data_IF_348641835775
#
_entry.id   IF_348641835775
#
_cell.length_a   1.000
_cell.length_b   1.000
_cell.length_c   1.000
_cell.angle_alpha   90.00
_cell.angle_beta   90.00
_cell.angle_gamma   90.00
#
_symmetry.space_group_name_H-M   'P 1'
#
loop_
_entity.id
_entity.type
_entity.pdbx_description
1 polymer ?
#
# COMPACT_ATOMS: atom_id res chain seq x y z
N UNK A 1 -2.25 -14.69 -54.48
CA UNK A 1 -1.77 -13.31 -54.02
C UNK A 1 -3.39 -12.77 -53.06
N UNK A 2 -3.59 -13.51 -51.99
CA UNK A 2 -5.02 -13.11 -51.14
C UNK A 2 -5.32 -13.81 -49.64
N UNK A 3 -4.55 -14.66 -49.55
CA UNK A 3 -4.71 -15.04 -48.00
C UNK A 3 -3.42 -14.81 -47.43
N UNK A 4 -1.81 -14.77 -47.10
CA UNK A 4 -0.78 -14.22 -46.43
C UNK A 4 -0.67 -12.80 -46.30
N UNK A 5 -1.08 -11.91 -47.02
CA UNK A 5 -1.73 -10.59 -47.11
C UNK A 5 -2.48 -10.28 -45.88
N UNK A 6 -3.64 -10.83 -46.14
CA UNK A 6 -4.66 -10.64 -45.29
C UNK A 6 -4.43 -11.13 -43.66
N UNK A 7 -3.81 -12.81 -43.52
CA UNK A 7 -2.98 -12.79 -42.26
C UNK A 7 -2.51 -11.84 -41.22
N UNK A 8 -1.49 -11.10 -42.42
CA UNK A 8 -0.28 -10.43 -41.77
C UNK A 8 -0.56 -8.84 -41.29
N UNK A 9 -2.00 -8.86 -42.33
CA UNK A 9 -2.68 -7.37 -41.71
C UNK A 9 -3.77 -8.01 -40.51
N UNK A 10 -4.47 -8.89 -40.37
CA UNK A 10 -5.44 -9.14 -39.51
C UNK A 10 -4.20 -9.48 -38.06
N UNK A 11 -2.95 -9.95 -38.48
CA UNK A 11 -1.69 -10.35 -37.15
C UNK A 11 -1.31 -8.55 -36.25
N UNK A 12 -0.94 -7.95 -37.57
CA UNK A 12 -0.51 -6.35 -37.31
C UNK A 12 -1.74 -5.69 -36.94
N UNK A 13 -3.27 -5.80 -36.97
CA UNK A 13 -4.31 -5.47 -36.58
C UNK A 13 -4.26 -5.65 -34.83
N UNK A 14 -3.98 -7.40 -34.66
CA UNK A 14 -3.82 -7.85 -33.20
C UNK A 14 -3.20 -7.36 -32.57
N UNK A 15 -1.77 -7.33 -33.38
CA UNK A 15 -0.69 -6.66 -32.35
C UNK A 15 -0.82 -4.96 -32.24
N UNK A 16 -1.63 -4.58 -33.17
CA UNK A 16 -1.59 -2.79 -33.28
C UNK A 16 -2.52 -2.75 -31.91
N UNK A 17 -3.86 -3.59 -31.96
CA UNK A 17 -4.88 -3.37 -30.70
C UNK A 17 -4.20 -3.76 -29.62
N UNK A 18 -3.27 -4.97 -29.55
CA UNK A 18 -2.49 -5.37 -28.27
C UNK A 18 -1.68 -4.48 -27.61
N UNK A 19 -1.12 -3.51 -28.61
CA UNK A 19 -0.01 -2.43 -28.68
C UNK A 19 -1.22 -0.88 -28.25
N UNK A 20 -2.03 -0.70 -29.03
CA UNK A 20 -2.98 -0.03 -27.99
C UNK A 20 -4.03 -0.24 -26.61
N UNK A 21 -3.84 -1.34 -26.45
CA UNK A 21 -4.48 -1.77 -25.10
C UNK A 21 -2.81 -1.91 -24.31
N UNK A 22 -1.90 -1.77 -24.39
CA UNK A 22 -0.91 -1.01 -23.78
C UNK A 22 -0.50 0.16 -24.18
N UNK A 23 -1.67 1.33 -23.80
CA UNK A 23 -1.45 2.70 -23.59
C UNK A 23 -1.47 1.94 -21.93
N UNK A 24 -0.27 2.68 -21.45
CA UNK A 24 -0.39 3.37 -19.71
C UNK A 24 -1.23 4.29 -19.77
N UNK A 25 -2.03 4.61 -18.87
CA UNK A 25 -2.35 5.68 -18.54
C UNK A 25 -1.50 6.07 -17.26
N UNK A 26 -0.38 6.82 -17.49
CA UNK A 26 -0.05 7.78 -16.21
C UNK A 26 -1.32 8.91 -16.46
N UNK A 27 -2.59 8.24 -16.46
CA UNK A 27 -3.69 9.30 -15.93
C UNK A 27 -3.27 9.76 -14.46
N UNK A 28 -2.79 10.51 -14.12
CA UNK A 28 -3.17 11.55 -12.51
C UNK A 28 -4.37 11.85 -13.17
N UNK A 29 -5.31 11.13 -12.47
CA UNK A 29 -7.00 12.20 -12.47
C UNK A 29 -6.67 13.36 -11.78
N UNK A 30 -6.87 14.82 -11.67
CA UNK A 30 -6.03 16.33 -10.77
C UNK A 30 -7.10 15.76 -9.55
N UNK A 31 -6.41 15.44 -8.41
CA UNK A 31 -6.64 16.41 -7.22
C UNK A 31 -6.88 17.45 -7.79
N UNK A 32 -7.94 18.32 -8.02
CA UNK A 32 -8.42 19.85 -7.72
C UNK A 32 -8.78 20.34 -6.62
N UNK A 33 -7.64 20.81 -6.36
CA UNK A 33 -7.74 21.04 -5.05
C UNK A 33 -8.83 22.59 -4.67
N UNK A 34 -9.90 22.86 -3.94
CA UNK A 34 -10.79 24.02 -3.98
C UNK A 34 -10.11 24.44 -2.32
N UNK A 35 -9.19 25.39 -2.54
CA UNK A 35 -8.60 26.59 -1.58
C UNK A 35 -9.68 27.59 -1.13
N UNK A 36 -10.70 27.70 -1.43
CA UNK A 36 -12.14 28.32 -0.89
C UNK A 36 -11.92 28.77 0.50
N UNK A 37 -12.21 27.22 0.92
CA UNK A 37 -12.15 27.10 2.60
C UNK A 37 -11.36 27.34 3.71
N UNK A 38 -10.33 27.84 3.23
CA UNK A 38 -8.99 28.26 3.93
C UNK A 38 -9.57 29.81 4.93
N UNK A 39 -10.70 30.28 4.59
CA UNK A 39 -10.70 32.01 5.18
C UNK A 39 -11.49 32.03 5.82
N UNK A 40 -12.95 30.88 5.90
CA UNK A 40 -13.86 30.62 6.83
C UNK A 40 -13.64 30.31 8.84
N UNK A 41 -12.38 29.70 9.03
CA UNK A 41 -11.94 28.88 9.87
C UNK A 41 -10.71 29.91 10.77
N UNK A 42 -11.23 30.63 10.41
CA UNK A 42 -9.83 31.76 11.18
C UNK A 42 -10.36 33.16 11.98
N UNK A 43 -11.90 32.54 11.97
CA UNK A 43 -12.68 34.07 12.86
C UNK A 43 -13.34 33.45 14.15
N UNK A 44 -13.24 31.77 14.35
CA UNK A 44 -13.84 31.29 15.56
C UNK A 44 -12.77 30.60 16.54
N UNK A 45 -11.74 30.99 16.69
CA UNK A 45 -10.53 30.75 17.51
C UNK A 45 -9.78 31.33 18.68
N UNK A 46 -10.45 33.03 18.53
CA UNK A 46 -9.74 33.63 19.63
C UNK A 46 -10.67 33.62 21.41
N UNK A 47 -10.24 32.68 22.00
CA UNK A 47 -10.82 32.56 23.35
C UNK A 47 -10.13 32.06 24.09
N UNK A 48 -8.75 33.25 24.96
CA UNK A 48 -8.18 32.78 25.85
C UNK A 48 -8.25 31.32 26.70
N UNK A 49 -7.31 30.59 26.67
CA UNK A 49 -7.50 29.38 28.03
C UNK A 49 -5.84 29.89 29.12
N UNK A 50 -5.83 30.00 29.69
CA UNK A 50 -4.44 30.29 30.70
C UNK A 50 -3.57 29.05 30.53
N UNK A 51 -2.20 29.76 29.86
CA UNK A 51 -1.23 28.51 29.95
C UNK A 51 -1.00 28.57 31.61
N UNK A 52 -1.15 27.24 32.14
CA UNK A 52 -0.56 26.55 33.08
C UNK A 52 1.00 26.08 32.86
N UNK A 53 2.14 26.77 33.19
CA UNK A 53 3.38 27.16 32.97
C UNK A 53 4.01 26.07 33.89
N UNK A 54 3.48 24.71 33.87
CA UNK A 54 4.43 23.85 35.38
C UNK A 54 3.61 22.39 34.80
N UNK A 55 4.80 21.87 33.68
CA UNK A 55 5.01 20.02 33.79
C UNK A 55 6.09 20.37 33.18
N UNK A 56 7.72 20.68 33.46
CA UNK A 56 8.66 20.23 32.78
C UNK A 56 8.51 18.92 33.35
N UNK A 57 8.43 17.91 32.51
CA UNK A 57 8.89 16.16 33.07
C UNK A 57 10.20 16.60 32.22
N UNK A 58 11.69 16.10 33.26
CA UNK A 58 13.01 16.08 32.80
C UNK A 58 12.85 14.45 32.09
N UNK A 59 13.58 13.94 31.21
CA UNK A 59 13.94 12.42 31.10
C UNK A 59 13.05 12.13 29.77
N UNK A 60 13.57 12.36 28.52
CA UNK A 60 13.43 11.77 27.27
C UNK A 60 12.99 10.29 27.56
N UNK A 61 11.47 10.01 27.79
CA UNK A 61 11.14 8.19 28.17
C UNK A 61 11.08 8.40 26.51
N UNK A 62 11.86 6.82 26.47
CA UNK A 62 12.21 5.63 25.81
C UNK A 62 10.96 5.10 24.92
N UNK A 63 10.38 5.11 23.86
CA UNK A 63 8.84 4.73 23.56
C UNK A 63 8.79 2.86 23.99
N UNK A 64 8.36 2.03 24.70
CA UNK A 64 8.49 0.98 25.08
C UNK A 64 7.00 0.57 24.37
N UNK A 65 7.00 -0.97 24.08
CA UNK A 65 5.96 -1.36 23.84
C UNK A 65 4.81 -1.31 24.55
N UNK A 66 4.92 -0.82 25.72
CA UNK A 66 3.94 -1.19 26.56
C UNK A 66 3.39 0.37 26.93
N UNK A 67 4.29 0.92 26.43
CA UNK A 67 3.96 2.57 26.90
C UNK A 67 3.49 2.88 25.34
N UNK A 68 3.57 2.57 24.06
CA UNK A 68 3.45 3.10 22.61
C UNK A 68 2.01 2.52 22.64
N UNK A 69 0.91 3.57 22.16
CA UNK A 69 -0.51 4.00 22.13
C UNK A 69 -1.40 2.60 21.32
N UNK A 70 -2.18 2.10 21.40
CA UNK A 70 -2.83 1.41 20.56
C UNK A 70 -4.06 2.34 20.10
N UNK A 71 -4.38 2.87 18.53
CA UNK A 71 -4.81 4.02 17.85
C UNK A 71 -6.71 3.04 17.89
N UNK A 72 -6.93 2.00 17.98
CA UNK A 72 -8.21 1.22 18.43
C UNK A 72 -8.80 1.15 19.57
N UNK A 73 -7.86 2.09 20.66
CA UNK A 73 -8.89 1.63 22.26
C UNK A 73 -9.00 3.09 22.21
N UNK A 74 -7.00 3.76 22.18
CA UNK A 74 -7.25 5.10 22.49
C UNK A 74 -6.25 6.15 21.42
N UNK A 75 -7.03 6.39 20.64
CA UNK A 75 -6.80 7.26 19.34
C UNK A 75 -6.33 8.51 19.65
N UNK A 76 -6.84 9.07 20.71
CA UNK A 76 -6.62 10.44 21.32
C UNK A 76 -5.07 10.58 21.50
N UNK A 77 -4.28 9.25 22.56
CA UNK A 77 -2.73 9.15 22.69
C UNK A 77 -2.17 9.30 21.22
N UNK A 78 -3.11 8.51 20.15
CA UNK A 78 -1.87 8.53 18.82
C UNK A 78 -2.03 9.60 18.32
N UNK A 79 -2.35 10.74 18.92
CA UNK A 79 -2.60 12.47 17.89
C UNK A 79 -3.55 12.14 16.91
N UNK A 80 -4.96 11.59 17.21
CA UNK A 80 -6.22 11.42 16.22
C UNK A 80 -7.49 11.74 17.17
N UNK A 81 -7.45 12.75 18.23
CA UNK A 81 -8.31 13.25 18.92
C UNK A 81 -9.59 12.87 18.13
N UNK A 82 -10.98 12.73 18.59
CA UNK A 82 -12.60 13.24 18.04
C UNK A 82 -12.73 11.77 17.47
N UNK A 83 -11.70 10.94 16.97
CA UNK A 83 -11.99 9.60 16.44
C UNK A 83 -12.48 8.19 17.18
N UNK A 84 -13.52 7.95 17.03
CA UNK A 84 -13.70 6.38 17.99
C UNK A 84 -12.21 5.05 17.64
N UNK A 85 -11.78 4.93 16.61
CA UNK A 85 -10.48 4.09 16.35
C UNK A 85 -9.72 4.98 15.32
N UNK A 86 -8.22 4.77 15.16
CA UNK A 86 -7.29 4.90 13.50
C UNK A 86 -7.02 3.49 13.93
N UNK A 87 -6.64 4.17 11.99
CA UNK A 87 -5.34 2.72 11.58
C UNK A 87 -4.22 3.30 11.73
N UNK A 88 -3.99 4.59 11.95
CA UNK A 88 -2.92 5.06 11.80
C UNK A 88 -2.64 5.62 13.88
N UNK A 89 -0.90 5.49 14.17
CA UNK A 89 -0.87 5.86 15.71
C UNK A 89 0.45 7.19 15.61
N UNK A 90 0.42 8.13 15.43
CA UNK A 90 1.61 9.17 16.19
C UNK A 90 1.73 9.92 17.02
N UNK A 91 2.33 8.93 18.01
CA UNK A 91 1.99 10.11 19.04
C UNK A 91 3.17 11.00 19.65
N UNK A 92 3.99 11.16 18.51
CA UNK A 92 5.21 12.03 18.55
C UNK A 92 4.77 13.39 17.28
N UNK A 93 3.63 13.25 17.07
CA UNK A 93 3.48 14.08 15.76
C UNK A 93 4.60 14.56 14.93
N UNK A 94 4.73 13.28 14.57
CA UNK A 94 5.66 13.32 13.34
C UNK A 94 4.65 13.91 12.21
N UNK A 95 3.50 13.23 11.80
CA UNK A 95 2.74 13.84 10.68
C UNK A 95 1.94 15.15 11.21
N UNK A 96 2.06 16.06 9.94
CA UNK A 96 0.51 17.06 10.61
C UNK A 96 -0.95 16.57 10.07
N UNK A 97 -1.81 17.28 10.89
CA UNK A 97 -3.12 16.19 10.55
C UNK A 97 -2.80 16.11 9.38
N UNK A 98 -3.27 17.31 8.68
CA UNK A 98 -3.78 17.02 6.66
C UNK A 98 -2.84 15.46 6.72
N UNK A 99 -1.52 15.53 6.40
CA UNK A 99 -1.13 14.59 6.56
C UNK A 99 -1.89 13.29 7.02
N UNK A 100 -1.82 13.15 8.16
CA UNK A 100 -2.50 11.95 8.96
C UNK A 100 -4.28 11.71 8.48
N UNK A 101 -5.02 13.06 7.95
CA UNK A 101 -6.18 12.53 7.82
C UNK A 101 -5.78 11.95 6.07
N UNK A 102 -4.78 12.00 5.10
CA UNK A 102 -4.61 11.63 3.78
C UNK A 102 -4.64 10.28 4.50
N UNK A 103 -3.70 9.91 5.12
CA UNK A 103 -3.22 8.38 5.73
C UNK A 103 -4.21 7.88 5.84
N UNK A 104 -5.30 8.44 6.51
CA UNK A 104 -6.53 7.75 7.30
C UNK A 104 -7.46 7.23 6.03
N UNK A 105 -7.53 8.24 5.20
CA UNK A 105 -8.19 8.15 3.90
C UNK A 105 -7.76 7.45 3.13
N UNK A 106 -6.79 6.80 2.62
CA UNK A 106 -6.26 5.73 1.92
C UNK A 106 -6.11 4.35 2.57
N UNK A 107 -5.90 4.53 4.43
CA UNK A 107 -6.53 2.97 5.01
C UNK A 107 -7.87 2.83 4.76
N UNK A 108 -8.46 3.76 4.73
CA UNK A 108 -10.21 3.31 4.85
C UNK A 108 -10.40 3.24 3.33
N UNK A 109 -9.97 3.40 2.05
CA UNK A 109 -9.94 3.11 0.95
C UNK A 109 -9.44 1.76 0.31
N UNK A 110 -8.05 1.23 1.00
CA UNK A 110 -7.87 0.21 0.95
C UNK A 110 -8.60 -1.15 2.08
N UNK A 111 -8.89 -0.66 2.68
CA UNK A 111 -10.08 -2.09 3.21
C UNK A 111 -11.10 -1.98 2.64
N UNK A 112 -11.83 -1.11 1.86
CA UNK A 112 -13.62 -0.83 0.94
C UNK A 112 -12.67 -1.92 -0.32
N UNK A 113 -11.49 -1.96 -0.78
CA UNK A 113 -11.40 -2.18 -2.16
C UNK A 113 -10.36 -3.35 -1.93
N UNK A 114 -10.25 -4.04 -0.98
CA UNK A 114 -9.23 -5.06 -1.22
C UNK A 114 -9.98 -6.20 -0.33
N UNK A 115 -9.44 -7.65 -0.55
CA UNK A 115 -10.22 -8.73 -0.30
C UNK A 115 -9.53 -9.95 -0.20
N UNK A 116 -9.63 -10.62 0.71
CA UNK A 116 -8.96 -12.14 0.77
C UNK A 116 -9.80 -12.97 1.03
N UNK A 117 -9.82 -14.16 1.08
CA UNK A 117 -10.42 -15.44 1.35
C UNK A 117 -9.75 -15.88 2.91
N UNK A 118 -11.00 -15.66 3.91
CA UNK A 118 -9.94 -16.52 5.66
C UNK A 118 -11.75 -17.10 5.48
N UNK A 119 -11.31 -18.77 5.88
CA UNK A 119 -11.68 -19.87 6.54
C UNK A 119 -13.14 -19.58 7.48
N UNK A 120 -12.77 -18.81 8.03
CA UNK A 120 -13.81 -18.32 9.75
C UNK A 120 -14.89 -17.58 8.88
N UNK A 121 -14.28 -16.83 8.63
CA UNK A 121 -15.33 -15.47 7.67
C UNK A 121 -15.55 -15.43 6.27
N UNK A 122 -15.54 -16.16 5.21
CA UNK A 122 -15.55 -16.07 4.11
C UNK A 122 -14.31 -14.80 3.40
N UNK A 123 -14.86 -13.81 2.50
CA UNK A 123 -14.34 -12.91 1.86
C UNK A 123 -14.59 -11.80 3.21
N UNK A 124 -13.09 -11.77 3.08
CA UNK A 124 -12.76 -10.15 4.14
C UNK A 124 -11.72 -9.36 3.79
N UNK A 125 -11.90 -7.71 4.13
CA UNK A 125 -10.61 -6.88 3.76
C UNK A 125 -9.07 -7.42 4.58
N UNK A 126 -8.02 -7.04 3.88
CA UNK A 126 -6.80 -6.64 4.49
C UNK A 126 -6.84 -6.04 5.50
N UNK A 127 -6.04 -6.20 6.86
CA UNK A 127 -6.57 -4.96 7.44
C UNK A 127 -4.90 -4.12 7.93
N UNK A 128 -4.59 -3.18 6.89
CA UNK A 128 -3.35 -2.15 7.03
C UNK A 128 -3.24 -1.26 8.50
N UNK A 129 -2.61 -1.28 8.74
CA UNK A 129 -2.47 -0.09 10.07
C UNK A 129 -0.35 0.22 9.74
N UNK A 130 -0.63 1.51 10.24
CA UNK A 130 0.51 2.76 10.67
C UNK A 130 0.96 3.13 12.06
N UNK A 131 2.25 2.64 12.00
CA UNK A 131 3.18 2.96 13.19
C UNK A 131 4.34 4.29 13.03
N UNK A 132 4.06 5.05 13.82
CA UNK A 132 5.18 6.31 13.72
C UNK A 132 6.07 6.47 15.04
N UNK A 133 6.83 6.68 15.30
CA UNK A 133 7.90 6.55 16.54
C UNK A 133 9.05 7.12 16.08
N UNK A 134 9.73 8.34 17.12
CA UNK A 134 10.42 9.01 17.13
C UNK A 134 11.80 8.14 17.05
N UNK A 135 12.13 7.62 17.91
CA UNK A 135 13.33 6.98 18.08
C UNK A 135 12.84 5.59 18.97
N UNK A 136 13.20 4.69 18.53
CA UNK A 136 13.14 3.05 18.75
C UNK A 136 13.92 3.65 20.85
N UNK A 137 13.71 2.63 21.52
CA UNK A 137 14.96 2.12 22.55
C UNK A 137 15.69 1.48 22.42
N UNK A 138 16.99 1.68 23.05
CA UNK A 138 18.66 0.88 23.08
C UNK A 138 18.62 -0.55 22.69
N UNK A 139 18.66 -1.39 22.01
CA UNK A 139 18.76 -2.61 22.01
C UNK A 139 17.80 -3.12 20.97
N UNK A 140 16.78 -2.30 20.85
CA UNK A 140 15.67 -3.07 19.92
C UNK A 140 15.35 -2.58 18.74
N UNK A 141 15.68 -3.47 17.63
CA UNK A 141 15.27 -3.36 16.08
C UNK A 141 13.85 -3.19 16.04
N UNK A 142 13.80 -1.95 14.87
CA UNK A 142 12.65 -2.00 13.70
C UNK A 142 11.59 -2.98 13.73
N UNK A 143 12.40 -4.31 13.17
CA UNK A 143 11.98 -5.19 13.14
C UNK A 143 11.14 -6.13 14.20
N UNK A 144 12.00 -6.21 15.04
CA UNK A 144 11.46 -6.40 16.37
C UNK A 144 10.02 -5.88 16.45
N UNK A 145 10.52 -4.73 16.94
CA UNK A 145 9.35 -3.91 17.36
C UNK A 145 8.25 -3.72 16.72
N UNK A 146 8.21 -3.50 15.49
CA UNK A 146 7.36 -4.05 14.66
C UNK A 146 6.69 -5.45 14.38
N UNK A 147 6.89 -6.14 14.66
CA UNK A 147 6.53 -7.54 15.26
C UNK A 147 5.77 -7.52 16.22
N UNK A 148 6.12 -7.04 17.18
CA UNK A 148 5.58 -6.85 18.71
C UNK A 148 4.22 -5.97 18.72
N UNK A 149 4.31 -4.60 17.93
CA UNK A 149 3.36 -3.93 17.45
C UNK A 149 2.33 -4.23 17.24
N UNK A 150 2.60 -5.38 16.30
CA UNK A 150 1.39 -6.39 14.97
C UNK A 150 0.54 -6.95 16.08
N UNK A 151 1.29 -7.45 16.94
CA UNK A 151 0.35 -8.81 18.06
C UNK A 151 0.20 -7.92 18.90
N UNK A 152 0.52 -6.97 19.82
CA UNK A 152 -0.06 -6.35 20.84
C UNK A 152 -1.46 -5.28 20.44
N UNK A 153 -1.69 -4.64 19.30
CA UNK A 153 -2.32 -3.98 18.63
C UNK A 153 -3.76 -5.54 17.88
N UNK A 154 -3.27 -6.57 17.96
CA UNK A 154 -4.53 -7.35 17.42
C UNK A 154 -4.53 -7.13 16.34
N UNK A 155 -3.83 -6.81 15.46
CA UNK A 155 -3.84 -6.23 14.29
C UNK A 155 -4.19 -7.11 13.18
N UNK A 156 -5.39 -7.18 12.53
CA UNK A 156 -5.96 -8.17 11.42
C UNK A 156 -7.83 -8.52 12.29
N UNK A 157 -8.27 -9.07 10.76
CA UNK A 157 -9.64 -9.69 11.41
C UNK A 157 -9.11 -10.90 12.37
N UNK A 158 -10.26 -11.26 13.38
CA UNK A 158 -10.00 -12.42 14.20
C UNK A 158 -9.95 -13.41 13.26
N UNK A 159 -8.29 -14.75 13.62
CA UNK A 159 -8.56 -15.95 13.20
C UNK A 159 -7.96 -15.61 11.68
N UNK A 160 -7.70 -14.85 11.23
CA UNK A 160 -7.81 -14.74 9.12
C UNK A 160 -6.28 -14.13 9.61
N UNK A 161 -5.33 -13.86 10.92
CA UNK A 161 -3.93 -13.48 10.18
C UNK A 161 -3.55 -12.47 9.08
N UNK A 162 -4.13 -11.66 9.33
CA UNK A 162 -4.61 -10.55 7.79
C UNK A 162 -3.62 -9.36 8.21
N UNK A 163 -3.23 -9.03 9.14
CA UNK A 163 -2.92 -7.60 9.79
C UNK A 163 -1.46 -7.37 9.16
N UNK A 164 -1.23 -5.79 8.65
CA UNK A 164 -0.12 -5.39 8.19
C UNK A 164 0.49 -4.10 8.60
N UNK A 165 1.42 -3.86 9.17
CA UNK A 165 2.09 -3.19 9.17
C UNK A 165 3.08 -1.86 8.97
N UNK A 166 2.90 -0.89 8.63
CA UNK A 166 3.86 -0.15 8.48
C UNK A 166 4.54 0.44 9.26
N UNK A 167 5.80 0.43 9.68
CA UNK A 167 6.11 0.88 10.95
C UNK A 167 7.49 2.17 9.82
N UNK A 168 7.46 3.45 10.97
CA UNK A 168 8.08 4.57 10.62
C UNK A 168 9.40 4.97 11.90
N UNK A 169 10.57 4.63 11.57
CA UNK A 169 11.27 5.17 13.04
C UNK A 169 12.01 6.54 12.08
N UNK A 170 11.58 8.01 12.75
CA UNK A 170 12.12 9.03 12.23
C UNK A 170 13.40 9.69 12.40
N UNK A 171 13.95 9.09 13.66
CA UNK A 171 15.62 9.41 13.82
C UNK A 171 16.54 8.80 13.15
N UNK A 172 16.48 7.28 12.99
CA UNK A 172 16.66 6.26 12.57
C UNK A 172 16.49 6.37 10.90
N UNK A 173 15.59 7.38 10.09
CA UNK A 173 14.90 7.04 8.58
C UNK A 173 14.55 5.75 8.47
N UNK A 174 14.38 4.86 9.41
CA UNK A 174 14.04 3.17 9.07
C UNK A 174 12.32 3.02 8.69
N UNK A 175 12.05 2.07 8.10
CA UNK A 175 10.94 1.62 7.13
C UNK A 175 10.66 0.31 7.28
N UNK A 176 9.83 -0.36 8.19
CA UNK A 176 9.30 -1.74 8.14
C UNK A 176 8.07 -1.97 7.93
N UNK A 177 7.83 -2.85 7.13
CA UNK A 177 7.09 -3.38 6.85
C UNK A 177 6.91 -5.04 7.42
N UNK A 178 5.30 -5.09 8.62
CA UNK A 178 5.21 -6.18 8.94
C UNK A 178 3.88 -6.86 8.45
N UNK A 179 3.48 -8.02 8.73
CA UNK A 179 2.45 -9.36 8.01
C UNK A 179 2.82 -9.74 8.52
N UNK A 180 1.14 -10.34 8.80
CA UNK A 180 0.73 -12.11 9.44
C UNK A 180 0.52 -12.78 7.88
N UNK A 181 0.37 -13.99 8.87
CA UNK A 181 0.44 -15.45 7.32
C UNK A 181 -0.27 -15.01 6.38
N UNK A 182 -1.84 -14.91 6.60
CA UNK A 182 -2.76 -14.22 6.32
C UNK A 182 -2.97 -13.76 4.70
N UNK A 183 -1.59 -12.49 4.98
CA UNK A 183 -1.15 -11.09 4.09
C UNK A 183 0.01 -11.76 3.11
N UNK A 184 0.20 -12.97 3.42
CA UNK A 184 1.57 -13.23 2.78
C UNK A 184 1.35 -13.79 1.58
N UNK A 185 0.40 -14.33 0.74
CA UNK A 185 0.04 -14.76 -0.71
C UNK A 185 0.37 -12.78 -1.20
N UNK A 186 0.16 -11.55 -0.31
CA UNK A 186 0.40 -10.31 -1.49
C UNK A 186 1.43 -10.06 -1.08
N UNK A 187 1.95 -9.79 0.01
CA UNK A 187 2.87 -9.19 1.20
C UNK A 187 3.89 -10.36 1.21
N UNK A 188 5.33 -9.99 0.38
CA UNK A 188 6.36 -11.26 1.27
C UNK A 188 7.98 -10.51 1.09
N UNK A 189 8.91 -11.48 1.22
CA UNK A 189 9.83 -10.54 1.60
C UNK A 189 10.44 -10.00 0.05
N UNK A 190 10.08 -10.17 -0.91
CA UNK A 190 10.59 -9.76 -2.10
C UNK A 190 9.88 -7.96 -2.54
N UNK A 191 8.13 -8.03 -1.90
CA UNK A 191 7.51 -7.30 -1.82
C UNK A 191 7.87 -6.33 -0.93
N UNK A 192 8.72 -6.30 0.56
CA UNK A 192 9.17 -6.11 1.72
C UNK A 192 10.38 -4.97 1.18
N UNK A 193 11.18 -5.87 0.82
CA UNK A 193 12.49 -5.03 -0.02
C UNK A 193 12.53 -3.92 -1.47
N UNK A 194 11.29 -4.50 -2.52
CA UNK A 194 11.14 -3.90 -2.57
C UNK A 194 10.65 -1.95 -2.22
N UNK A 195 9.80 -2.09 -1.33
CA UNK A 195 8.75 -1.08 -0.43
C UNK A 195 10.03 -0.27 0.07
N UNK A 196 11.24 -1.15 0.63
CA UNK A 196 12.11 -0.51 1.23
C UNK A 196 12.84 0.26 0.80
N UNK A 197 13.30 -0.27 -0.45
CA UNK A 197 14.19 0.27 -1.70
C UNK A 197 13.52 0.90 -1.97
N UNK A 198 11.99 1.55 -2.54
CA UNK A 198 11.50 2.68 -3.06
C UNK A 198 11.45 3.87 -1.84
N UNK A 199 11.01 3.64 -0.36
CA UNK A 199 10.98 4.60 0.88
C UNK A 199 12.08 5.13 0.89
N UNK A 200 13.51 4.35 0.79
CA UNK A 200 14.98 4.92 1.05
C UNK A 200 15.68 5.60 -0.20
N UNK A 201 14.52 5.34 -1.44
CA UNK A 201 15.14 6.45 -2.67
C UNK A 201 13.89 7.69 -2.20
N UNK A 202 12.77 7.78 -1.81
CA UNK A 202 12.11 9.36 -1.60
C UNK A 202 12.27 9.88 -0.53
N UNK A 203 12.89 9.49 0.88
CA UNK A 203 13.33 9.89 1.59
C UNK A 203 14.47 10.69 0.96
N UNK A 204 15.05 10.39 0.40
CA UNK A 204 16.31 10.97 -0.37
C UNK A 204 16.09 12.13 -1.47
N UNK A 205 15.01 12.53 -1.65
CA UNK A 205 14.09 13.30 -2.37
C UNK A 205 12.97 14.22 -2.31
N UNK A 206 12.79 13.82 -1.39
CA UNK A 206 11.20 14.58 -0.71
C UNK A 206 11.20 14.40 0.95
N UNK A 207 10.24 15.16 1.25
CA UNK A 207 9.82 14.91 2.97
C UNK A 207 9.84 13.77 3.47
N UNK A 208 10.18 13.94 4.66
CA UNK A 208 9.48 12.20 5.43
C UNK A 208 8.15 12.50 5.29
N UNK A 209 7.24 13.09 5.52
CA UNK A 209 5.65 13.11 5.58
C UNK A 209 5.62 13.00 4.15
N UNK A 210 5.69 13.13 2.81
CA UNK A 210 5.72 12.94 1.71
C UNK A 210 6.06 10.98 1.32
N UNK A 211 7.25 10.85 1.62
CA UNK A 211 7.57 9.07 1.99
C UNK A 211 6.87 8.48 2.27
N UNK A 212 6.18 8.70 3.59
CA UNK A 212 5.45 7.98 4.32
C UNK A 212 4.38 8.25 3.93
N UNK A 213 3.70 9.42 3.04
CA UNK A 213 2.20 9.22 2.98
C UNK A 213 2.31 8.29 1.02
N UNK A 214 3.64 8.05 0.60
CA UNK A 214 4.16 7.50 -0.88
C UNK A 214 3.89 6.14 -0.51
N UNK A 215 4.47 5.26 0.65
CA UNK A 215 4.82 4.29 0.84
C UNK A 215 3.40 3.54 1.44
N UNK A 216 2.65 4.44 2.46
CA UNK A 216 1.25 3.96 2.60
C UNK A 216 0.35 3.41 1.51
N UNK A 217 0.30 4.67 0.37
CA UNK A 217 -0.23 4.46 -0.74
C UNK A 217 0.10 3.25 -1.53
N UNK A 218 1.51 2.97 -1.86
CA UNK A 218 2.40 2.11 -2.94
C UNK A 218 1.73 0.46 -1.96
N UNK A 219 1.88 0.47 -0.59
CA UNK A 219 1.21 -0.34 -0.02
C UNK A 219 -0.34 -0.97 -0.32
N UNK A 220 -1.24 -0.20 -0.19
CA UNK A 220 -2.81 0.27 -0.14
C UNK A 220 -2.94 -0.56 -1.88
N UNK A 221 -2.10 -0.21 -2.66
CA UNK A 221 -2.27 -0.58 -4.30
C UNK A 221 -2.04 -1.87 -4.36
N UNK A 222 -0.82 -2.56 -3.65
CA UNK A 222 -0.89 -3.60 -3.69
C UNK A 222 -1.50 -4.48 -3.06
N UNK A 223 -2.52 -4.30 -2.28
CA UNK A 223 -3.64 -5.18 -1.22
C UNK A 223 -5.05 -4.95 -2.18
N UNK A 224 -5.15 -3.83 -2.82
CA UNK A 224 -6.14 -3.41 -3.45
C UNK A 224 -5.73 -4.34 -5.22
N UNK A 225 -4.71 -5.19 -5.24
CA UNK A 225 -4.57 -5.60 -6.52
C UNK A 225 -4.02 -4.14 -8.01
N UNK A 226 -3.99 -3.32 -7.18
CA UNK A 226 -4.08 -2.42 -8.83
C UNK A 226 -2.67 -2.41 -9.11
N UNK A 227 -1.67 -3.07 -8.16
CA UNK A 227 -0.31 -3.43 -8.59
C UNK A 227 -0.05 -4.85 -8.32
N UNK A 228 0.43 -5.41 -9.46
CA UNK A 228 0.72 -6.76 -9.56
C UNK A 228 1.61 -7.04 -9.10
N UNK A 229 2.48 -8.26 -8.51
CA UNK A 229 3.60 -8.21 -7.74
C UNK A 229 3.90 -8.39 -8.94
N UNK A 230 5.69 -8.43 -9.62
CA UNK A 230 6.55 -8.50 -10.70
C UNK A 230 6.07 -10.46 -10.89
N UNK A 231 6.01 -11.11 -10.24
CA UNK A 231 6.59 -12.62 -9.79
C UNK A 231 5.36 -12.90 -10.85
N UNK A 232 4.41 -11.91 -10.84
CA UNK A 232 3.14 -13.15 -11.40
C UNK A 232 3.25 -12.94 -13.25
N UNK A 233 3.66 -11.64 -13.13
CA UNK A 233 3.45 -10.46 -14.51
C UNK A 233 4.32 -11.53 -15.20
N UNK A 234 5.43 -11.87 -14.91
CA UNK A 234 6.68 -12.17 -15.98
C UNK A 234 6.07 -13.69 -16.19
N UNK A 235 5.38 -14.56 -15.35
CA UNK A 235 4.86 -16.01 -15.53
C UNK A 235 3.33 -15.64 -16.46
N UNK A 236 2.88 -15.04 -15.80
CA UNK A 236 1.88 -14.66 -16.89
C UNK A 236 1.65 -14.10 -18.57
N UNK A 237 3.20 -13.76 -18.79
CA UNK A 237 3.52 -13.35 -20.00
C UNK A 237 3.69 -14.39 -20.73
N UNK A 238 5.13 -15.35 -20.02
CA UNK A 238 5.19 -16.74 -20.55
C UNK A 238 4.73 -17.74 -21.00
N UNK A 239 3.36 -17.43 -19.75
CA UNK A 239 2.12 -18.37 -20.23
C UNK A 239 1.59 -18.06 -21.42
N UNK A 240 1.78 -16.34 -21.72
CA UNK A 240 0.95 -16.27 -22.75
C UNK A 240 1.66 -16.25 -24.06
N UNK A 241 2.90 -16.24 -23.68
CA UNK A 241 3.86 -16.48 -25.22
C UNK A 241 3.53 -18.03 -25.91
N UNK A 242 3.52 -18.73 -24.51
CA UNK A 242 3.70 -20.44 -24.55
C UNK A 242 2.62 -20.75 -25.17
N UNK A 243 0.93 -20.20 -25.07
CA UNK A 243 -0.09 -20.19 -25.29
C UNK A 243 -0.18 -19.84 -27.28
N UNK A 244 -0.18 -18.73 -27.11
CA UNK A 244 0.09 -18.28 -28.62
C UNK A 244 0.83 -19.11 -29.57
N UNK A 245 2.17 -19.32 -29.16
CA UNK A 245 2.73 -20.19 -30.25
C UNK A 245 2.29 -21.81 -30.53
N UNK A 246 1.86 -22.22 -29.10
CA UNK A 246 1.33 -23.75 -29.57
C UNK A 246 0.26 -23.37 -30.02
N UNK A 247 -0.80 -22.62 -30.09
CA UNK A 247 -2.27 -22.37 -30.93
C UNK A 247 -1.63 -21.90 -32.75
N UNK A 248 -0.68 -21.17 -32.59
CA UNK A 248 -0.22 -21.06 -34.24
C UNK A 248 -0.02 -22.23 -34.94
N UNK A 249 0.89 -23.02 -33.99
CA UNK A 249 1.13 -24.31 -34.55
C UNK A 249 0.17 -24.99 -34.91
N UNK A 250 -0.42 -25.45 -33.98
CA UNK A 250 -1.79 -26.21 -34.49
C UNK A 250 -2.43 -26.13 -35.40
N UNK A 251 -2.76 -24.48 -35.86
CA UNK A 251 -3.63 -23.80 -36.29
C UNK A 251 -2.87 -24.18 -37.93
N UNK A 252 -1.34 -23.87 -37.92
CA UNK A 252 -0.76 -23.85 -38.95
C UNK A 252 -1.07 -25.54 -39.51
N UNK A 253 -0.59 -26.49 -38.60
CA UNK A 253 -1.38 -27.97 -38.80
C UNK A 253 -2.65 -28.67 -39.72
N UNK A 254 -3.58 -27.61 -39.18
CA UNK A 254 -4.95 -27.81 -39.39
C UNK A 254 -4.55 -27.49 -40.76
N UNK A 255 -4.47 -26.41 -40.99
CA UNK A 255 -4.22 -25.72 -42.45
C UNK A 255 -3.40 -26.48 -43.07
N UNK A 256 -2.57 -26.65 -43.16
CA UNK A 256 -1.82 -28.22 -43.93
C UNK A 256 -2.74 -29.22 -44.26
N UNK A 257 -3.01 -29.70 -43.19
CA UNK A 257 -4.09 -31.42 -43.13
C UNK A 257 -4.98 -30.72 -44.59
N UNK A 258 -5.71 -29.59 -44.35
CA UNK A 258 -7.03 -29.39 -45.06
C UNK A 258 -6.84 -29.11 -46.57
N UNK A 259 -5.25 -28.10 -46.74
CA UNK A 259 -4.64 -27.92 -48.44
C UNK A 259 -4.68 -29.37 -48.63
N UNK A 260 -4.28 -30.24 -48.06
CA UNK A 260 -3.53 -31.17 -48.37
C UNK A 260 -4.77 -32.02 -49.25
N UNK A 261 -5.80 -32.21 -48.70
CA UNK A 261 -7.17 -32.95 -48.46
C UNK A 261 -7.74 -32.52 -49.65
N UNK A 262 -7.75 -31.03 -50.24
CA UNK A 262 -7.98 -30.36 -51.59
C UNK A 262 -7.88 -30.68 -52.65
N UNK A 263 -6.36 -31.29 -52.58
CA UNK A 263 -5.70 -31.71 -53.73
C UNK A 263 -6.17 -33.53 -54.26
#
# INVERSE_FOLDING_TARGET
>A
MSGFSVFLIFFLHVLHYSVIRTKIPIENPPFIFNSSDENEMRMFLDNEIPKDDTLKHPYSQDVTLENFPNPFIHPSLCNRSGLKYSYICDPNKILSRNIADKVEEILSYQRRNSSHYCMDKGEVPYVLGVALIKKLPYGISADMFGNQILDYWKLGNKNCNDGILLLFVKDDATFELKWKKGAQSIINFRTATSMNKSFNQNIRRYSLEHSILRAVKLTSQYLTGEIIPPTQTTQMVVALTIAIVVGLGYLACILIVFADAQK
#
